data_IF_279244206314
#
_entry.id   IF_279244206314
#
_cell.length_a   1.000
_cell.length_b   1.000
_cell.length_c   1.000
_cell.angle_alpha   90.00
_cell.angle_beta   90.00
_cell.angle_gamma   90.00
#
_symmetry.space_group_name_H-M   'P 1'
#
loop_
_entity.id
_entity.type
_entity.pdbx_description
1 polymer ?
#
# COMPACT_ATOMS: atom_id res chain seq x y z
N UNK A 1 -36.22 -8.34 52.18
CA UNK A 1 -35.83 -6.83 51.73
C UNK A 1 -33.60 -7.98 51.11
N UNK A 2 -33.15 -8.61 51.18
CA UNK A 2 -32.39 -9.11 51.18
C UNK A 2 -32.07 -9.53 49.43
N UNK A 3 -33.72 -9.97 48.98
CA UNK A 3 -33.60 -10.79 47.83
C UNK A 3 -32.96 -9.57 46.55
N UNK A 4 -33.87 -8.52 47.08
CA UNK A 4 -33.70 -7.20 45.89
C UNK A 4 -32.44 -6.82 45.70
N UNK A 5 -31.57 -6.45 46.73
CA UNK A 5 -30.72 -6.18 46.75
C UNK A 5 -29.25 -6.88 46.26
N UNK A 6 -29.35 -8.44 46.21
CA UNK A 6 -28.57 -9.57 45.60
C UNK A 6 -29.41 -9.37 43.84
N UNK A 7 -30.27 -9.10 43.36
CA UNK A 7 -30.92 -9.26 42.08
C UNK A 7 -30.41 -8.01 41.71
N UNK A 8 -30.47 -6.93 42.36
CA UNK A 8 -29.83 -5.68 41.58
C UNK A 8 -28.40 -5.69 41.36
N UNK A 9 -27.67 -6.12 42.37
CA UNK A 9 -26.15 -6.61 42.44
C UNK A 9 -25.50 -7.54 40.96
N UNK A 10 -26.64 -8.53 40.73
CA UNK A 10 -26.51 -9.47 40.00
C UNK A 10 -26.59 -8.84 38.76
N UNK A 11 -27.91 -7.66 38.36
CA UNK A 11 -28.19 -6.79 37.41
C UNK A 11 -27.31 -5.76 36.99
N UNK A 12 -26.12 -5.47 37.76
CA UNK A 12 -25.26 -4.32 37.98
C UNK A 12 -23.94 -4.78 37.00
N UNK A 13 -23.76 -6.19 37.78
CA UNK A 13 -22.53 -6.83 37.00
C UNK A 13 -22.84 -7.71 35.75
N UNK A 14 -23.70 -8.09 35.22
CA UNK A 14 -24.24 -8.44 34.08
C UNK A 14 -24.07 -7.44 33.06
N UNK A 15 -24.83 -6.51 33.41
CA UNK A 15 -24.61 -5.10 32.66
C UNK A 15 -23.39 -4.44 32.45
N UNK A 16 -22.26 -4.61 33.33
CA UNK A 16 -21.23 -4.45 33.12
C UNK A 16 -19.69 -5.33 32.28
N UNK A 17 -20.62 -6.27 32.46
CA UNK A 17 -19.77 -7.48 31.40
C UNK A 17 -20.35 -7.45 29.84
N UNK A 18 -21.65 -6.94 29.95
CA UNK A 18 -21.90 -6.72 28.62
C UNK A 18 -21.46 -5.66 28.40
N UNK A 19 -21.41 -4.39 28.50
CA UNK A 19 -21.12 -2.98 28.22
C UNK A 19 -19.06 -3.41 27.82
N UNK A 20 -18.67 -4.21 28.83
CA UNK A 20 -17.14 -4.88 29.01
C UNK A 20 -16.58 -5.11 27.36
N UNK A 21 -18.06 -6.34 27.13
CA UNK A 21 -17.81 -7.31 26.20
C UNK A 21 -18.00 -5.94 24.78
N UNK A 22 -18.64 -4.83 24.99
CA UNK A 22 -19.54 -4.83 23.85
C UNK A 22 -18.06 -3.44 23.39
N UNK A 23 -17.86 -2.90 24.22
CA UNK A 23 -16.30 -1.75 24.14
C UNK A 23 -15.67 -2.64 23.74
N UNK A 24 -15.12 -3.93 24.21
CA UNK A 24 -13.97 -4.69 23.97
C UNK A 24 -14.17 -5.11 22.04
N UNK A 25 -15.39 -5.76 21.84
CA UNK A 25 -16.34 -5.47 20.53
C UNK A 25 -15.59 -4.68 19.62
N UNK A 26 -16.11 -3.37 20.21
CA UNK A 26 -15.33 -2.26 19.29
C UNK A 26 -13.99 -1.64 19.05
N UNK A 27 -13.52 -2.10 20.02
CA UNK A 27 -11.76 -1.86 19.93
C UNK A 27 -10.76 -2.66 19.60
N UNK A 28 -11.75 -4.19 18.78
CA UNK A 28 -11.15 -4.86 18.13
C UNK A 28 -10.92 -4.29 16.96
N UNK A 29 -9.80 -4.38 16.41
CA UNK A 29 -9.47 -4.05 14.64
C UNK A 29 -10.53 -5.27 14.00
N UNK A 30 -10.81 -5.09 13.13
CA UNK A 30 -11.64 -6.23 12.11
C UNK A 30 -10.02 -7.00 11.51
N UNK A 31 -9.94 -7.90 11.71
CA UNK A 31 -9.16 -9.23 11.14
C UNK A 31 -9.39 -9.15 9.75
N UNK A 32 -8.99 -9.61 8.98
CA UNK A 32 -9.38 -10.30 7.31
C UNK A 32 -8.58 -11.57 7.60
N UNK A 33 -9.86 -12.60 7.36
CA UNK A 33 -8.86 -14.35 6.95
C UNK A 33 -8.01 -14.48 5.88
N UNK A 34 -7.53 -15.55 5.81
CA UNK A 34 -6.51 -15.66 4.42
C UNK A 34 -7.58 -15.62 3.41
N UNK A 35 -8.50 -16.56 3.51
CA UNK A 35 -9.49 -16.73 2.65
C UNK A 35 -10.54 -15.18 1.96
N UNK A 36 -10.82 -14.67 3.21
CA UNK A 36 -11.03 -12.86 2.39
C UNK A 36 -10.49 -12.18 2.20
N UNK A 37 -9.20 -12.39 2.86
CA UNK A 37 -8.57 -11.92 1.74
C UNK A 37 -7.86 -12.05 0.05
N UNK A 38 -8.14 -13.15 0.07
CA UNK A 38 -7.89 -14.05 -1.36
C UNK A 38 -9.19 -13.62 -2.13
N UNK A 39 -10.42 -13.70 -1.65
CA UNK A 39 -11.46 -13.08 -2.32
C UNK A 39 -11.31 -11.65 -2.82
N UNK A 40 -10.91 -10.72 -1.80
CA UNK A 40 -10.73 -9.39 -2.08
C UNK A 40 -9.32 -8.84 -3.11
N UNK A 41 -8.68 -9.98 -3.53
CA UNK A 41 -7.84 -9.92 -4.73
C UNK A 41 -6.39 -9.39 -3.95
N UNK A 42 -6.50 -9.92 -2.87
CA UNK A 42 -4.93 -9.98 -1.67
C UNK A 42 -4.44 -11.26 -1.40
N UNK A 43 -2.75 -11.26 -2.29
CA UNK A 43 -2.48 -12.53 -1.88
C UNK A 43 -1.28 -12.45 -0.82
N UNK A 44 -0.96 -12.81 0.20
CA UNK A 44 -0.07 -13.02 1.20
C UNK A 44 1.06 -14.12 0.98
N UNK A 45 1.73 -13.99 0.70
CA UNK A 45 2.77 -15.22 0.65
C UNK A 45 3.26 -15.81 2.00
N UNK A 46 2.87 -17.34 1.83
CA UNK A 46 2.88 -17.99 3.53
C UNK A 46 4.63 -18.26 3.79
N UNK A 47 5.26 -17.57 2.91
CA UNK A 47 6.79 -17.36 3.57
C UNK A 47 7.53 -16.12 2.55
N UNK A 48 7.46 -14.81 3.29
CA UNK A 48 7.83 -13.65 3.11
C UNK A 48 9.16 -13.92 2.46
N UNK A 49 9.55 -13.48 1.23
CA UNK A 49 10.86 -13.58 0.50
C UNK A 49 11.77 -12.44 0.90
N UNK A 50 13.17 -12.72 1.24
CA UNK A 50 14.00 -11.72 1.09
C UNK A 50 14.22 -11.21 -0.07
N UNK A 51 14.40 -9.52 0.05
CA UNK A 51 14.68 -8.83 -1.32
C UNK A 51 15.92 -8.73 -1.09
N UNK A 52 16.58 -8.93 -2.35
CA UNK A 52 17.76 -9.26 -2.49
C UNK A 52 18.45 -7.12 -2.73
N UNK A 53 20.30 -6.59 -2.83
CA UNK A 53 20.54 -5.36 -3.55
C UNK A 53 19.69 -5.58 -4.14
N UNK A 54 19.64 -3.80 -4.48
CA UNK A 54 19.09 -3.16 -5.57
C UNK A 54 19.45 -1.21 -5.46
N UNK A 55 19.84 -0.45 -6.38
CA UNK A 55 20.04 0.87 -5.80
C UNK A 55 19.11 1.65 -6.84
N UNK A 56 18.00 2.15 -6.33
CA UNK A 56 17.24 3.37 -6.63
C UNK A 56 17.57 4.89 -6.44
N UNK A 57 16.77 5.72 -6.93
CA UNK A 57 17.00 6.88 -5.93
C UNK A 57 15.07 7.15 -6.13
N UNK A 58 14.88 8.05 -5.18
CA UNK A 58 13.60 8.74 -4.95
C UNK A 58 13.94 10.08 -5.49
N UNK A 59 12.59 11.04 -5.35
CA UNK A 59 12.54 12.13 -5.79
C UNK A 59 13.00 12.97 -5.03
N UNK A 60 13.55 12.55 -3.90
CA UNK A 60 14.54 14.24 -3.19
C UNK A 60 16.20 14.00 -3.75
N UNK A 61 16.15 12.77 -4.48
CA UNK A 61 17.78 12.30 -4.58
C UNK A 61 18.72 11.61 -3.73
N UNK A 62 17.73 10.64 -2.72
CA UNK A 62 18.15 10.23 -1.75
C UNK A 62 18.25 8.86 -2.52
N UNK A 63 19.29 8.08 -1.87
CA UNK A 63 19.14 6.61 -2.14
C UNK A 63 17.85 6.14 -1.86
N UNK A 64 17.31 4.97 -2.73
CA UNK A 64 16.26 4.38 -2.32
C UNK A 64 16.68 2.78 -2.68
N UNK A 65 17.42 2.04 -1.50
CA UNK A 65 17.80 1.00 -1.78
C UNK A 65 16.53 -0.70 -0.56
N UNK A 66 17.71 -1.34 -0.14
CA UNK A 66 17.01 -2.55 0.71
C UNK A 66 16.73 -1.58 1.96
N UNK A 67 17.37 -0.74 2.89
CA UNK A 67 17.50 -0.58 3.95
C UNK A 67 16.48 0.63 3.93
N UNK A 68 16.03 0.83 2.85
CA UNK A 68 15.06 2.32 2.81
C UNK A 68 13.69 1.44 2.71
N UNK A 69 13.51 -0.11 3.23
CA UNK A 69 12.50 -0.56 2.86
C UNK A 69 12.06 -1.08 4.52
N UNK A 70 12.70 -0.85 5.47
CA UNK A 70 12.46 -1.28 6.51
C UNK A 70 12.06 -0.70 8.13
N UNK A 71 11.63 -1.09 8.84
CA UNK A 71 11.25 -0.47 9.39
C UNK A 71 9.68 0.09 9.75
N UNK A 72 8.93 -0.30 8.57
CA UNK A 72 7.49 0.13 8.38
C UNK A 72 7.21 -0.69 7.11
N UNK A 73 5.88 -0.86 6.76
CA UNK A 73 4.64 -1.49 5.75
C UNK A 73 5.02 -0.69 4.63
N UNK A 74 5.30 -1.32 3.63
CA UNK A 74 5.76 -0.65 2.46
C UNK A 74 4.39 -0.76 1.31
N UNK A 75 3.95 0.10 0.57
CA UNK A 75 2.83 -0.16 -0.52
C UNK A 75 3.39 0.08 -1.69
N UNK A 76 3.72 -0.54 -2.55
CA UNK A 76 4.75 -0.27 -3.86
C UNK A 76 3.94 -0.41 -4.66
N UNK A 77 3.68 0.61 -5.24
CA UNK A 77 2.72 0.95 -6.94
C UNK A 77 4.13 1.21 -8.11
N UNK A 78 4.28 0.23 -9.34
CA UNK A 78 4.85 -0.11 -10.47
C UNK A 78 3.94 1.01 -11.17
N UNK A 79 4.08 1.76 -12.00
CA UNK A 79 3.42 2.81 -12.87
C UNK A 79 4.21 4.19 -13.29
N UNK A 80 3.60 4.96 -13.88
CA UNK A 80 4.48 6.39 -14.67
C UNK A 80 3.59 7.61 -14.96
N UNK A 81 4.39 8.51 -15.11
CA UNK A 81 3.35 9.75 -14.18
C UNK A 81 2.58 10.23 -15.89
N UNK A 82 2.75 9.67 -16.89
CA UNK A 82 1.67 10.17 -17.79
C UNK A 82 0.99 8.83 -18.56
N UNK A 83 0.65 8.23 -17.23
CA UNK A 83 -0.46 7.22 -17.21
C UNK A 83 -1.84 7.21 -17.09
N UNK A 84 -2.60 7.59 -17.92
CA UNK A 84 -4.06 7.84 -17.64
C UNK A 84 -4.91 7.47 -17.06
N UNK A 85 -4.83 6.51 -16.53
CA UNK A 85 -6.25 5.87 -15.62
C UNK A 85 -5.97 5.27 -14.38
N UNK A 86 -4.83 3.87 -14.39
CA UNK A 86 -5.02 2.92 -13.24
C UNK A 86 -4.08 4.03 -12.00
N UNK A 87 -3.05 4.61 -12.54
CA UNK A 87 -1.84 5.17 -11.83
C UNK A 87 -2.21 6.35 -10.51
N UNK A 88 -2.96 6.73 -11.09
CA UNK A 88 -3.70 8.30 -10.53
C UNK A 88 -5.25 7.51 -9.71
N UNK A 89 -5.65 6.56 -10.07
CA UNK A 89 -6.50 5.67 -9.66
C UNK A 89 -5.98 5.00 -8.19
N UNK A 90 -5.17 3.87 -8.31
CA UNK A 90 -4.31 3.65 -7.37
C UNK A 90 -3.93 4.43 -6.56
N UNK A 91 -3.24 5.74 -7.01
CA UNK A 91 -2.22 6.43 -5.92
C UNK A 91 -3.68 7.31 -5.01
N UNK A 92 -5.04 7.67 -5.49
CA UNK A 92 -5.97 8.24 -5.24
C UNK A 92 -6.33 7.50 -3.94
N UNK A 93 -6.98 6.34 -3.79
CA UNK A 93 -7.09 5.02 -2.75
C UNK A 93 -6.26 5.03 -2.47
N UNK A 94 -4.73 4.90 -2.18
CA UNK A 94 -3.61 4.25 -1.37
C UNK A 94 -3.70 6.31 -0.39
N UNK A 95 -3.93 6.94 -0.84
CA UNK A 95 -4.26 8.72 -0.24
C UNK A 95 -5.13 8.80 0.87
N UNK A 96 -6.83 8.29 0.56
CA UNK A 96 -7.72 7.67 1.02
C UNK A 96 -7.51 7.16 2.52
N UNK A 97 -6.43 5.77 1.91
CA UNK A 97 -6.05 5.23 3.16
C UNK A 97 -4.95 5.60 4.14
N UNK A 98 -4.32 6.40 3.55
CA UNK A 98 -3.30 7.13 4.57
C UNK A 98 -4.29 7.93 5.63
N UNK A 99 -5.27 8.46 4.64
CA UNK A 99 -6.08 9.61 5.56
C UNK A 99 -6.81 8.94 6.58
N UNK A 100 -7.35 8.17 6.25
CA UNK A 100 -8.02 6.58 7.09
C UNK A 100 -7.56 6.91 8.05
N UNK A 101 -6.34 5.90 7.87
CA UNK A 101 -5.19 5.82 9.18
C UNK A 101 -5.06 6.75 10.07
N UNK A 102 -4.73 7.98 9.44
CA UNK A 102 -4.05 9.24 10.13
C UNK A 102 -5.20 8.89 11.10
N UNK A 103 -6.74 9.78 10.74
CA UNK A 103 -7.81 9.82 11.63
C UNK A 103 -8.64 8.84 12.30
N UNK A 104 -7.53 7.45 12.84
CA UNK A 104 -7.83 6.03 13.59
C UNK A 104 -6.59 6.80 14.72
N UNK A 105 -5.64 6.52 14.20
CA UNK A 105 -4.53 6.90 14.70
C UNK A 105 -2.97 6.94 14.08
N UNK A 106 -2.59 8.67 14.51
CA UNK A 106 -1.78 8.70 13.29
C UNK A 106 -0.12 7.95 13.72
N UNK A 107 -0.18 7.05 14.50
CA UNK A 107 1.32 6.27 14.30
C UNK A 107 0.75 4.85 13.37
N UNK A 108 0.02 4.25 13.25
CA UNK A 108 -0.62 3.71 12.43
C UNK A 108 0.14 4.09 10.92
N UNK A 109 -1.14 5.56 10.72
CA UNK A 109 -0.04 6.15 9.52
C UNK A 109 1.09 6.11 8.74
N UNK A 110 1.79 6.36 10.12
CA UNK A 110 3.42 6.72 10.09
C UNK A 110 4.13 5.40 9.81
N UNK A 111 3.50 4.51 10.03
CA UNK A 111 4.06 3.14 9.26
C UNK A 111 3.83 2.58 8.02
N UNK A 112 2.82 3.24 7.76
CA UNK A 112 1.91 2.82 6.40
C UNK A 112 2.85 3.98 4.92
N UNK A 113 3.35 3.26 4.68
CA UNK A 113 4.74 3.76 3.61
C UNK A 113 3.79 3.74 1.93
N UNK A 114 3.64 4.42 1.43
CA UNK A 114 3.50 4.56 -0.27
C UNK A 114 4.56 4.66 -0.95
N UNK A 115 4.90 3.76 -2.05
CA UNK A 115 5.86 4.34 -3.11
C UNK A 115 5.56 4.26 -4.26
N UNK A 116 5.62 4.90 -5.33
CA UNK A 116 5.90 5.25 -6.90
C UNK A 116 6.69 4.93 -7.42
N UNK A 117 6.97 3.17 -8.20
CA UNK A 117 8.29 3.10 -8.52
C UNK A 117 8.02 3.34 -10.32
N UNK A 118 8.68 4.48 -10.49
CA UNK A 118 8.42 4.83 -11.94
C UNK A 118 9.17 3.29 -12.58
N UNK A 119 8.19 3.11 -13.84
CA UNK A 119 8.58 2.14 -15.04
C UNK A 119 9.03 2.52 -16.19
N UNK A 120 8.73 3.78 -16.31
CA UNK A 120 9.28 4.82 -17.52
C UNK A 120 10.05 6.21 -17.28
N UNK A 121 11.77 5.49 -16.59
CA UNK A 121 12.85 6.33 -16.50
C UNK A 121 13.23 7.57 -17.48
N UNK A 122 13.01 7.42 -18.66
CA UNK A 122 13.03 8.02 -20.01
C UNK A 122 12.22 9.56 -19.84
N UNK A 123 10.94 8.69 -19.32
CA UNK A 123 9.71 10.53 -19.48
C UNK A 123 9.97 10.44 -17.77
N UNK A 124 10.28 10.32 -17.00
CA UNK A 124 9.88 10.16 -15.39
C UNK A 124 11.45 10.80 -14.89
N UNK A 125 11.23 12.36 -14.68
CA UNK A 125 12.28 12.80 -13.99
C UNK A 125 11.56 12.78 -12.68
N UNK A 126 13.09 13.00 -11.59
CA UNK A 126 12.97 12.98 -9.96
C UNK A 126 11.81 14.20 -9.34
N UNK A 127 12.12 15.11 -10.29
CA UNK A 127 11.14 16.85 -10.23
C UNK A 127 9.64 15.84 -10.23
N UNK A 128 9.55 15.59 -11.52
CA UNK A 128 8.32 15.20 -12.21
C UNK A 128 7.50 14.33 -10.92
N UNK A 129 7.93 13.43 -10.60
CA UNK A 129 7.76 12.04 -9.77
C UNK A 129 7.26 12.44 -8.33
N UNK A 130 8.49 13.73 -8.08
CA UNK A 130 7.92 14.19 -7.08
C UNK A 130 6.77 15.37 -6.96
N UNK A 131 6.26 15.83 -7.80
CA UNK A 131 5.41 16.67 -7.69
C UNK A 131 3.83 15.99 -8.09
N UNK A 132 3.88 14.55 -8.82
CA UNK A 132 3.00 13.47 -9.04
C UNK A 132 2.97 13.16 -7.81
N UNK A 133 3.48 12.47 -7.25
CA UNK A 133 3.17 11.84 -5.78
C UNK A 133 2.41 12.93 -4.80
N UNK A 134 3.16 14.02 -4.75
CA UNK A 134 2.94 15.03 -3.94
C UNK A 134 1.13 15.54 -3.92
N UNK A 135 0.93 15.63 -5.38
CA UNK A 135 -0.77 15.94 -5.50
C UNK A 135 -1.70 14.75 -5.19
N UNK A 136 -1.05 13.57 -4.62
CA UNK A 136 -2.04 12.58 -3.82
C UNK A 136 -1.35 12.49 -2.13
N UNK A 137 -0.26 12.42 -1.77
CA UNK A 137 -0.22 12.62 -0.38
C UNK A 137 1.41 13.51 -0.13
N UNK A 138 1.50 14.11 0.77
CA UNK A 138 3.13 14.66 1.19
C UNK A 138 3.57 13.92 1.77
N UNK A 139 3.32 12.43 2.09
CA UNK A 139 4.14 11.14 2.44
C UNK A 139 4.50 10.49 1.51
N UNK A 140 4.38 10.41 -0.04
CA UNK A 140 4.15 9.65 -1.07
C UNK A 140 5.58 10.12 -1.84
N UNK A 141 6.26 8.83 -1.77
CA UNK A 141 7.70 8.75 -2.29
C UNK A 141 7.68 8.40 -3.66
N UNK A 142 8.31 9.46 -4.95
CA UNK A 142 8.33 8.85 -6.09
C UNK A 142 9.56 8.18 -5.97
N UNK A 143 10.27 7.19 -7.07
CA UNK A 143 10.99 6.53 -6.98
C UNK A 143 11.31 6.27 -8.71
N UNK A 144 12.88 6.20 -8.68
CA UNK A 144 13.21 5.84 -10.55
C UNK A 144 14.51 5.39 -10.63
N UNK A 145 14.71 4.72 -11.51
CA UNK A 145 16.17 3.93 -10.98
C UNK A 145 16.55 3.87 -12.95
N UNK A 146 17.75 3.43 -13.54
CA UNK A 146 18.24 3.14 -14.48
C UNK A 146 17.32 1.68 -15.09
N UNK A 147 17.26 1.82 -16.24
CA UNK A 147 16.12 0.37 -16.66
C UNK A 147 16.84 -0.91 -16.47
N UNK A 148 18.08 -1.11 -15.85
CA UNK A 148 18.75 -2.09 -15.39
C UNK A 148 18.71 -2.39 -14.15
N UNK A 149 18.46 -1.61 -13.30
CA UNK A 149 18.62 -1.35 -11.65
C UNK A 149 16.80 -1.90 -11.66
N UNK A 150 16.16 -0.80 -12.18
CA UNK A 150 14.44 -1.17 -12.02
C UNK A 150 13.76 -2.81 -12.83
N UNK A 151 14.85 -3.52 -13.41
CA UNK A 151 14.80 -5.01 -14.10
C UNK A 151 15.07 -5.92 -12.89
N UNK A 152 16.11 -5.30 -12.31
CA UNK A 152 16.57 -6.09 -10.67
C UNK A 152 15.67 -5.79 -9.22
N UNK A 153 15.07 -4.41 -8.99
CA UNK A 153 13.93 -5.11 -8.40
C UNK A 153 12.85 -5.02 -8.89
N UNK A 154 12.20 -5.06 -9.86
CA UNK A 154 10.55 -5.71 -9.95
C UNK A 154 10.90 -7.59 -10.18
N UNK A 155 12.22 -7.72 -10.91
CA UNK A 155 11.96 -9.40 -10.80
C UNK A 155 12.05 -10.03 -9.59
N UNK A 156 12.13 -9.41 -8.79
CA UNK A 156 12.46 -9.61 -7.30
C UNK A 156 11.04 -9.40 -6.29
N UNK A 157 10.17 -8.76 -7.25
CA UNK A 157 8.77 -8.28 -6.81
C UNK A 157 7.78 -9.13 -7.51
N UNK A 158 8.25 -9.90 -8.76
CA UNK A 158 7.31 -10.62 -9.64
C UNK A 158 6.14 -9.16 -10.08
N UNK A 159 6.78 -8.22 -10.59
CA UNK A 159 6.28 -7.14 -11.64
C UNK A 159 7.09 -7.11 -12.89
N UNK A 160 6.19 -7.25 -13.85
CA UNK A 160 6.92 -7.11 -15.52
C UNK A 160 6.30 -5.61 -15.53
N UNK A 161 7.32 -5.29 -16.48
CA UNK A 161 6.76 -4.29 -17.80
C UNK A 161 7.53 -3.68 -18.76
N UNK A 162 6.97 -3.77 -20.03
CA UNK A 162 7.60 -2.81 -21.03
C UNK A 162 6.37 -1.77 -21.94
N UNK A 163 7.54 -1.36 -23.00
CA UNK A 163 7.48 -0.28 -23.67
C UNK A 163 6.54 -0.87 -24.57
N UNK A 164 5.54 -0.35 -24.88
CA UNK A 164 4.53 -0.72 -26.39
C UNK A 164 4.31 0.35 -27.18
N UNK A 165 4.64 0.24 -28.58
CA UNK A 165 4.45 1.43 -29.21
C UNK A 165 3.27 1.34 -29.55
N UNK A 166 2.54 3.00 -29.45
CA UNK A 166 0.85 3.07 -30.11
C UNK A 166 0.61 3.02 -31.45
N UNK A 167 -0.56 1.91 -31.57
CA UNK A 167 -0.94 1.78 -32.77
C UNK A 167 -1.47 3.15 -33.44
N UNK A 168 -1.97 4.16 -32.79
CA UNK A 168 -1.64 5.33 -33.60
C UNK A 168 -1.61 6.22 -32.52
N UNK A 169 -0.96 7.75 -33.11
CA UNK A 169 -0.28 8.68 -32.60
C UNK A 169 -1.94 9.45 -32.05
N UNK A 170 -2.26 9.80 -31.05
CA UNK A 170 -3.25 10.20 -30.22
C UNK A 170 -2.94 12.40 -30.86
N UNK A 171 -3.64 12.93 -31.81
CA UNK A 171 -3.40 13.79 -32.56
C UNK A 171 -2.99 14.69 -31.15
N UNK A 172 -2.47 15.79 -30.85
CA UNK A 172 -2.55 16.99 -29.67
C UNK A 172 -2.04 16.11 -28.50
N UNK A 173 -1.66 15.05 -28.56
CA UNK A 173 -1.57 14.40 -26.98
C UNK A 173 0.52 14.66 -27.05
N UNK A 174 0.77 15.11 -26.07
CA UNK A 174 2.33 14.91 -26.06
C UNK A 174 3.11 13.26 -25.57
N UNK A 175 1.93 12.42 -25.93
CA UNK A 175 2.16 10.83 -26.10
C UNK A 175 3.38 10.57 -26.71
N UNK A 176 4.62 10.19 -26.24
CA UNK A 176 5.80 10.25 -27.07
C UNK A 176 5.20 8.57 -27.45
N UNK A 177 4.43 8.76 -28.80
CA UNK A 177 4.32 7.39 -29.87
C UNK A 177 4.47 6.28 -29.36
N UNK A 178 4.50 5.78 -27.69
CA UNK A 178 4.85 4.72 -26.89
C UNK A 178 3.57 4.68 -25.43
N UNK A 179 3.20 3.77 -25.41
CA UNK A 179 2.76 3.45 -23.55
C UNK A 179 3.42 2.63 -22.65
N UNK A 180 3.40 2.01 -21.57
CA UNK A 180 4.88 1.40 -20.78
C UNK A 180 2.94 0.48 -20.20
N UNK A 181 3.11 -1.08 -20.91
CA UNK A 181 2.35 -1.69 -20.00
C UNK A 181 3.21 -2.03 -18.69
N UNK A 182 2.46 -2.68 -17.50
CA UNK A 182 3.10 -2.92 -16.11
C UNK A 182 2.00 -4.26 -15.86
N UNK A 183 2.32 -4.71 -14.54
CA UNK A 183 1.98 -5.65 -14.04
C UNK A 183 1.26 -4.52 -12.34
N UNK A 184 -0.22 -4.54 -12.73
CA UNK A 184 -0.96 -3.08 -11.99
C UNK A 184 -1.26 -3.90 -10.36
N UNK A 185 -0.28 -4.19 -9.70
CA UNK A 185 -0.86 -4.44 -8.70
C UNK A 185 -0.28 -3.69 -7.46
N UNK A 186 -0.50 -3.62 -6.10
CA UNK A 186 0.53 -3.20 -5.06
C UNK A 186 1.10 -4.02 -4.60
N UNK A 187 2.49 -4.09 -4.62
CA UNK A 187 3.36 -4.84 -3.67
C UNK A 187 3.38 -4.40 -2.43
N UNK A 188 3.65 -5.47 -1.16
CA UNK A 188 3.43 -5.39 -0.18
C UNK A 188 5.03 -5.73 0.67
N UNK A 189 5.63 -4.67 0.90
CA UNK A 189 6.62 -5.21 2.22
C UNK A 189 6.39 -5.01 3.01
N UNK A 190 7.11 -6.05 3.97
CA UNK A 190 6.99 -5.92 5.75
C UNK A 190 8.14 -5.02 6.12
N UNK A 191 7.62 -4.89 7.65
CA UNK A 191 8.74 -3.80 8.04
C UNK A 191 10.35 -4.75 8.44
N UNK A 192 10.69 -6.12 8.11
CA UNK A 192 11.92 -6.38 7.76
C UNK A 192 12.47 -6.43 6.70
N UNK A 193 12.20 -5.77 5.09
CA UNK A 193 12.32 -5.49 3.79
C UNK A 193 12.09 -6.76 3.39
N UNK A 194 11.29 -7.29 3.37
CA UNK A 194 10.72 -8.63 3.18
C UNK A 194 9.78 -8.88 1.77
N UNK A 195 9.57 -9.11 0.99
CA UNK A 195 8.22 -9.13 -0.21
C UNK A 195 7.32 -10.13 0.45
N UNK A 196 5.98 -9.17 0.68
CA UNK A 196 5.19 -10.08 1.45
C UNK A 196 4.00 -10.47 0.98
N UNK A 197 3.73 -9.68 -0.03
CA UNK A 197 2.53 -10.30 -1.00
C UNK A 197 1.98 -9.23 -2.04
N UNK A 198 1.06 -8.81 -2.37
CA UNK A 198 0.65 -8.21 -3.61
C UNK A 198 -0.79 -8.11 -3.27
N UNK A 199 -1.81 -7.04 -4.18
CA UNK A 199 -3.24 -6.13 -4.11
C UNK A 199 -3.46 -6.63 -5.60
N UNK A 200 -4.34 -7.12 -6.01
CA UNK A 200 -4.88 -6.92 -6.94
C UNK A 200 -5.86 -5.81 -7.78
N UNK A 201 -5.98 -5.35 -8.96
CA UNK A 201 -6.95 -4.72 -9.20
C UNK A 201 -8.12 -5.29 -9.47
N UNK A 202 -9.15 -4.84 -8.96
CA UNK A 202 -9.51 -2.98 -8.77
C UNK A 202 -8.85 -3.21 -6.66
N UNK A 203 -8.32 -1.55 -6.95
CA UNK A 203 -7.49 -1.16 -5.65
C UNK A 203 -9.14 -0.99 -4.81
N UNK A 204 -9.08 -0.81 -3.59
CA UNK A 204 -10.44 -0.74 -2.83
C UNK A 204 -9.93 0.03 -1.37
N UNK A 205 -10.01 1.17 -1.03
CA UNK A 205 -9.59 1.45 -0.11
C UNK A 205 -9.76 0.80 1.51
N UNK A 206 -10.80 0.19 1.64
CA UNK A 206 -11.39 -0.54 2.62
C UNK A 206 -10.41 -1.87 2.34
N UNK A 207 -10.24 -2.64 1.38
CA UNK A 207 -9.17 -4.03 1.65
C UNK A 207 -7.85 -3.86 1.60
N UNK A 208 -7.61 -2.50 1.23
CA UNK A 208 -6.24 -2.08 1.58
C UNK A 208 -5.81 -1.44 2.99
N UNK A 209 -6.94 -0.94 4.01
CA UNK A 209 -6.90 -0.47 5.27
C UNK A 209 -6.85 -1.73 6.23
N UNK A 210 -7.96 -2.74 5.83
CA UNK A 210 -7.87 -3.67 6.86
C UNK A 210 -7.04 -4.73 6.58
N UNK A 211 -6.46 -4.95 5.33
CA UNK A 211 -5.54 -5.49 5.20
C UNK A 211 -4.14 -5.19 5.63
N UNK A 212 -3.79 -4.02 5.51
CA UNK A 212 -2.88 -3.14 6.29
C UNK A 212 -3.11 -3.14 7.85
N UNK A 213 -4.27 -3.32 8.57
CA UNK A 213 -4.26 -3.23 10.00
C UNK A 213 -3.95 -5.01 10.41
N UNK A 214 -4.71 -5.72 10.25
CA UNK A 214 -4.73 -7.05 10.06
C UNK A 214 -3.07 -7.61 9.99
N UNK A 215 -2.03 -7.23 9.00
CA UNK A 215 -0.59 -7.69 8.72
C UNK A 215 -0.03 -6.88 10.10
N UNK A 216 -0.31 -5.25 10.06
CA UNK A 216 0.47 -4.68 11.48
C UNK A 216 0.15 -5.12 12.71
N UNK A 217 -1.15 -5.57 13.20
CA UNK A 217 -1.33 -6.95 14.14
C UNK A 217 -0.98 -8.22 14.71
N UNK A 218 -0.61 -8.41 13.42
CA UNK A 218 0.04 -9.69 13.13
C UNK A 218 1.88 -9.83 13.44
N UNK A 219 2.07 -8.75 13.33
CA UNK A 219 3.51 -8.91 12.60
C UNK A 219 4.33 -8.22 14.05
#
# INVERSE_FOLDING_TARGET
MQNIKSTVGLCVVFISIVLSMFVFSKLRVPELSADEMRSQGVFILPTPRDIGPFELLDHTGAAFNRQSLEGHWSFIFFGFTNCPDVCPTSLSVLGQVENQLNQQDPQLAERFKVRLVSVDPDADNLKRLGQYVGAFSPSFLGVRGERADLVEFTDQVNVAFAKMPLRSPVPGSDAQGYTVDHTGNIVIINPRGHYHGFIKLPHKAETIRLTYLTLDAQF
#
